data_IF_866742870308
#
_entry.id   IF_866742870308
#
_cell.length_a   1.000
_cell.length_b   1.000
_cell.length_c   1.000
_cell.angle_alpha   90.00
_cell.angle_beta   90.00
_cell.angle_gamma   90.00
#
_symmetry.space_group_name_H-M   'P 1'
#
loop_
_entity.id
_entity.type
_entity.pdbx_description
1 polymer ?
#
# COMPACT_ATOMS: atom_id res chain seq x y z
N UNK A 1 15.19 42.29 16.80
CA UNK A 1 13.54 41.86 16.13
C UNK A 1 13.39 40.89 16.69
N UNK A 2 11.93 40.55 17.30
CA UNK A 2 10.81 39.53 18.15
C UNK A 2 9.89 39.36 17.25
N UNK A 3 10.28 37.79 16.58
CA UNK A 3 9.48 37.56 15.70
C UNK A 3 8.86 36.58 16.80
N UNK A 4 7.08 37.11 16.47
CA UNK A 4 6.17 36.82 17.20
C UNK A 4 5.79 35.57 16.39
N UNK A 5 6.12 34.62 17.25
CA UNK A 5 5.50 32.86 16.63
C UNK A 5 3.91 33.16 17.64
N UNK A 6 3.36 33.30 16.23
CA UNK A 6 1.57 33.26 16.51
C UNK A 6 1.49 31.49 16.81
N UNK A 7 0.70 31.71 17.49
CA UNK A 7 0.74 30.08 18.36
C UNK A 7 -0.81 29.63 17.16
N UNK A 8 -0.42 28.21 16.56
CA UNK A 8 -1.56 27.57 16.01
C UNK A 8 -2.60 27.32 16.44
N UNK A 9 -3.44 27.48 15.74
CA UNK A 9 -5.22 27.21 16.66
C UNK A 9 -5.43 25.97 16.94
N UNK A 10 -5.90 25.66 17.50
CA UNK A 10 -6.26 23.95 17.77
C UNK A 10 -6.71 23.54 16.57
N UNK A 11 -7.68 23.76 15.62
CA UNK A 11 -7.79 23.32 14.89
C UNK A 11 -6.71 23.31 13.63
N UNK A 12 -5.76 23.94 13.56
CA UNK A 12 -4.59 23.77 12.79
C UNK A 12 -3.83 22.52 13.37
N UNK A 13 -3.50 22.84 15.01
CA UNK A 13 -2.67 21.24 15.33
C UNK A 13 -3.82 19.76 15.14
N UNK A 14 -4.80 20.03 14.79
CA UNK A 14 -5.74 18.83 14.73
C UNK A 14 -5.63 18.21 13.16
N UNK A 15 -5.61 19.15 12.30
CA UNK A 15 -5.09 18.47 10.76
C UNK A 15 -3.70 18.17 10.42
N UNK A 16 -2.87 19.27 11.08
CA UNK A 16 -0.91 18.26 11.37
C UNK A 16 -1.48 17.17 11.64
N UNK A 17 -1.54 16.81 12.84
CA UNK A 17 -1.93 15.37 13.14
C UNK A 17 -2.64 14.56 12.16
N UNK A 18 -3.57 14.44 11.96
CA UNK A 18 -4.31 14.00 10.83
C UNK A 18 -3.44 13.86 9.79
N UNK A 19 -2.85 14.52 9.06
CA UNK A 19 -1.62 14.82 7.96
C UNK A 19 -0.75 13.73 8.32
N UNK A 20 0.17 13.92 9.70
CA UNK A 20 0.94 13.07 9.93
C UNK A 20 0.65 11.66 9.97
N UNK A 21 -0.28 11.31 10.73
CA UNK A 21 -1.14 10.40 10.16
C UNK A 21 -1.62 9.68 9.02
N UNK A 22 -1.62 10.72 8.17
CA UNK A 22 -2.14 10.53 6.83
C UNK A 22 -0.72 9.18 6.22
N UNK A 23 0.39 10.84 6.26
CA UNK A 23 1.24 10.48 5.60
C UNK A 23 2.41 8.69 6.51
N UNK A 24 1.61 8.59 7.23
CA UNK A 24 2.58 7.11 7.97
C UNK A 24 1.90 6.22 7.24
N UNK A 25 0.94 5.94 7.63
CA UNK A 25 -0.14 5.20 6.77
C UNK A 25 0.41 4.92 5.23
N UNK A 26 0.55 5.92 4.51
CA UNK A 26 0.98 6.27 3.13
C UNK A 26 2.32 5.31 3.08
N UNK A 27 3.40 5.78 3.79
CA UNK A 27 4.46 5.60 3.88
C UNK A 27 4.53 4.05 4.37
N UNK A 28 3.73 3.60 5.09
CA UNK A 28 3.86 2.23 5.32
C UNK A 28 3.24 0.91 4.25
N UNK A 29 2.29 1.76 3.86
CA UNK A 29 1.54 0.90 2.48
C UNK A 29 2.54 0.72 1.13
N UNK A 30 3.28 1.94 1.31
CA UNK A 30 4.26 2.20 0.26
C UNK A 30 5.37 1.29 0.37
N UNK A 31 6.12 1.28 1.53
CA UNK A 31 7.35 0.62 2.00
C UNK A 31 7.14 -1.01 2.36
N UNK A 32 5.81 -0.98 2.60
CA UNK A 32 5.33 -3.26 2.61
C UNK A 32 6.07 -3.99 1.72
N UNK A 33 6.52 -4.86 2.15
CA UNK A 33 7.54 -5.82 1.12
C UNK A 33 6.51 -6.40 0.53
N UNK A 34 6.54 -7.17 -0.69
CA UNK A 34 5.78 -7.87 -1.30
C UNK A 34 4.65 -9.21 -0.81
N UNK A 35 5.85 -9.93 -0.20
CA UNK A 35 5.48 -10.84 1.37
C UNK A 35 4.02 -10.81 2.20
N UNK A 36 4.42 -9.01 2.50
CA UNK A 36 3.27 -8.63 3.40
C UNK A 36 2.15 -8.07 2.90
N UNK A 37 2.39 -7.60 1.84
CA UNK A 37 1.46 -7.07 0.54
C UNK A 37 -0.09 -7.98 0.62
N UNK A 38 0.45 -9.19 0.54
CA UNK A 38 -0.58 -10.15 0.19
C UNK A 38 -0.77 -10.77 1.59
N UNK A 39 -0.63 -10.28 2.88
CA UNK A 39 -1.38 -10.23 3.97
C UNK A 39 -2.59 -9.73 4.51
N UNK A 40 -2.58 -10.19 5.94
CA UNK A 40 -3.93 -9.53 6.68
C UNK A 40 -3.42 -8.20 7.12
N UNK A 41 -1.70 -7.94 7.21
CA UNK A 41 -1.47 -6.27 7.72
C UNK A 41 -1.89 -5.29 6.87
N UNK A 42 -1.94 -5.65 5.00
CA UNK A 42 -1.97 -5.07 3.87
C UNK A 42 -3.45 -4.57 4.02
N UNK A 43 -4.17 -5.64 4.20
CA UNK A 43 -5.65 -4.47 4.64
C UNK A 43 -6.01 -4.31 5.71
N UNK A 44 -5.42 -4.35 7.14
CA UNK A 44 -5.75 -3.65 7.97
C UNK A 44 -5.01 -2.09 7.83
N UNK A 45 -3.96 -1.87 7.27
CA UNK A 45 -3.44 -0.74 6.86
C UNK A 45 -4.10 0.15 6.28
N UNK A 46 -4.71 -0.63 4.97
CA UNK A 46 -6.06 0.23 4.10
C UNK A 46 -7.00 0.77 4.81
N UNK A 47 -7.57 -0.16 6.00
CA UNK A 47 -8.96 0.04 6.51
C UNK A 47 -8.49 0.97 7.61
N UNK A 48 -7.48 1.09 8.11
CA UNK A 48 -6.95 2.59 8.93
C UNK A 48 -7.31 4.14 7.83
N UNK A 49 -6.51 3.36 7.31
CA UNK A 49 -6.46 4.71 5.96
C UNK A 49 -7.94 5.10 5.36
N UNK A 50 -8.55 4.35 5.27
CA UNK A 50 -9.80 4.75 4.75
C UNK A 50 -10.94 4.90 6.04
N UNK A 51 -10.59 4.72 7.47
CA UNK A 51 -11.36 5.22 8.31
C UNK A 51 -10.77 7.17 8.87
N UNK A 52 -9.25 7.47 8.43
CA UNK A 52 -8.48 8.54 8.52
C UNK A 52 -9.73 9.19 7.72
N UNK A 53 -9.61 8.79 6.16
CA UNK A 53 -10.02 9.44 5.21
C UNK A 53 -11.79 9.95 5.56
N UNK A 54 -12.49 8.72 6.38
CA UNK A 54 -13.71 9.36 6.52
C UNK A 54 -14.07 10.60 7.53
N UNK A 55 -12.88 10.80 8.30
CA UNK A 55 -13.06 12.11 9.09
C UNK A 55 -12.11 13.01 8.62
N UNK A 56 -12.16 13.60 6.84
CA UNK A 56 -11.49 14.40 6.13
C UNK A 56 -13.08 15.42 6.33
N UNK A 57 -14.42 14.63 6.37
CA UNK A 57 -15.20 16.16 5.91
C UNK A 57 -15.47 16.64 6.95
N UNK A 58 -14.99 16.54 8.24
CA UNK A 58 -14.84 17.63 9.59
C UNK A 58 -14.07 18.60 9.29
N UNK A 59 -13.02 18.78 8.37
CA UNK A 59 -11.92 19.79 7.98
C UNK A 59 -12.50 20.85 7.23
N UNK A 60 -11.86 22.09 7.03
CA UNK A 60 -12.26 22.83 6.39
C UNK A 60 -11.90 22.62 4.97
N UNK A 61 -12.71 23.35 3.63
CA UNK A 61 -12.23 22.96 2.31
C UNK A 61 -11.44 22.78 1.59
N UNK A 62 -10.22 24.18 2.31
CA UNK A 62 -8.76 23.89 1.77
C UNK A 62 -8.16 23.14 2.16
N UNK A 63 -7.90 22.44 3.81
CA UNK A 63 -7.95 21.21 4.28
C UNK A 63 -7.98 19.85 3.43
N UNK A 64 -9.53 19.77 3.20
CA UNK A 64 -9.65 18.64 2.10
C UNK A 64 -9.43 18.77 1.21
N UNK A 65 -9.15 19.87 0.41
CA UNK A 65 -8.50 20.16 -0.99
C UNK A 65 -6.80 19.54 -1.13
N UNK A 66 -6.10 19.88 -0.14
CA UNK A 66 -4.55 19.42 0.20
C UNK A 66 -4.83 18.11 0.38
N UNK A 67 -5.45 17.30 0.98
CA UNK A 67 -5.23 16.52 1.21
C UNK A 67 -5.67 15.71 0.65
N UNK A 68 -7.01 16.10 -0.54
CA UNK A 68 -7.17 15.15 -1.81
C UNK A 68 -5.90 15.52 -2.51
N UNK A 69 -5.41 16.52 -2.99
CA UNK A 69 -4.33 16.59 -3.91
C UNK A 69 -3.32 15.12 -3.25
N UNK A 70 -2.70 14.76 -2.66
CA UNK A 70 -2.13 14.73 -2.10
C UNK A 70 -2.22 13.05 -1.85
N UNK A 71 -3.72 12.64 -1.61
CA UNK A 71 -4.46 11.38 -1.78
C UNK A 71 -3.94 10.75 -3.22
N UNK A 72 -4.57 12.01 -4.34
CA UNK A 72 -4.35 11.64 -5.46
C UNK A 72 -3.06 10.99 -5.91
N UNK A 73 -1.93 11.77 -5.37
CA UNK A 73 -0.80 11.17 -5.57
C UNK A 73 -0.21 10.02 -5.09
N UNK A 74 -1.07 9.69 -3.79
CA UNK A 74 -0.75 8.26 -3.04
C UNK A 74 -1.60 7.13 -3.82
N UNK A 75 -2.71 7.30 -4.69
CA UNK A 75 -3.54 6.35 -5.50
C UNK A 75 -2.45 6.02 -6.49
N UNK A 76 -2.08 6.94 -7.47
CA UNK A 76 -1.12 6.57 -8.29
C UNK A 76 0.20 5.97 -7.85
N UNK A 77 0.63 6.43 -6.99
CA UNK A 77 2.19 5.52 -6.52
C UNK A 77 1.52 4.11 -6.05
N UNK A 78 0.33 3.94 -5.21
CA UNK A 78 0.32 2.63 -4.84
C UNK A 78 -1.00 2.03 -5.88
N UNK A 79 -1.11 2.20 -7.20
CA UNK A 79 -1.55 1.47 -7.96
C UNK A 79 -0.51 0.94 -8.57
N UNK A 80 0.48 1.92 -9.28
CA UNK A 80 2.01 1.04 -9.40
C UNK A 80 2.39 0.23 -8.88
N UNK A 81 2.62 0.32 -7.48
CA UNK A 81 3.27 -0.77 -6.97
C UNK A 81 2.02 -2.44 -6.24
N UNK A 82 0.72 -1.95 -6.68
CA UNK A 82 0.25 -3.09 -6.91
C UNK A 82 0.29 -3.93 -8.31
N UNK A 83 0.22 -3.05 -9.66
CA UNK A 83 0.69 -3.71 -10.92
C UNK A 83 2.16 -4.15 -10.80
N UNK A 84 3.05 -3.89 -10.01
CA UNK A 84 4.32 -4.52 -9.99
C UNK A 84 3.83 -5.66 -9.25
N UNK A 85 3.19 -6.03 -7.86
CA UNK A 85 2.73 -7.00 -7.43
C UNK A 85 2.08 -8.11 -8.32
N UNK A 86 1.65 -7.49 -8.83
CA UNK A 86 0.69 -8.46 -9.96
C UNK A 86 1.25 -8.88 -10.92
N UNK A 87 2.49 -8.70 -11.54
CA UNK A 87 2.90 -9.17 -12.62
C UNK A 87 4.26 -10.29 -11.89
N UNK A 88 4.62 -9.98 -10.76
CA UNK A 88 5.34 -10.79 -9.74
C UNK A 88 4.41 -11.63 -9.50
N UNK A 89 3.01 -12.09 -8.90
CA UNK A 89 2.73 -13.16 -8.74
C UNK A 89 2.25 -13.83 -9.80
N UNK A 90 1.91 -13.19 -11.06
CA UNK A 90 1.56 -13.82 -12.04
C UNK A 90 3.47 -14.74 -12.77
N UNK A 91 4.31 -14.22 -13.07
CA UNK A 91 5.69 -14.81 -12.70
C UNK A 91 5.91 -15.93 -11.94
N UNK A 92 5.53 -16.20 -10.14
CA UNK A 92 5.65 -16.91 -9.53
C UNK A 92 4.46 -18.27 -10.27
N UNK A 93 3.77 -17.91 -10.76
CA UNK A 93 2.76 -19.14 -11.28
C UNK A 93 3.18 -19.87 -12.00
N UNK A 94 3.79 -18.61 -13.53
CA UNK A 94 4.51 -19.86 -14.03
C UNK A 94 5.30 -20.56 -13.90
N UNK A 95 6.52 -20.40 -12.90
CA UNK A 95 7.41 -20.76 -12.57
C UNK A 95 7.24 -21.82 -11.67
N UNK A 96 6.16 -21.54 -10.41
CA UNK A 96 5.43 -22.59 -10.40
C UNK A 96 4.85 -24.16 -11.06
N UNK A 97 4.18 -23.39 -12.26
CA UNK A 97 3.85 -24.51 -12.81
C UNK A 97 4.73 -25.27 -13.90
N UNK A 98 6.00 -24.41 -14.24
CA UNK A 98 7.16 -25.57 -14.73
C UNK A 98 7.97 -26.17 -13.82
N UNK A 99 8.08 -25.69 -12.66
CA UNK A 99 8.78 -26.74 -11.69
C UNK A 99 7.91 -27.93 -11.60
N UNK A 100 6.02 -27.56 -11.53
CA UNK A 100 5.48 -29.21 -11.46
C UNK A 100 5.90 -30.12 -12.70
N UNK A 101 5.73 -29.89 -13.85
CA UNK A 101 5.81 -30.16 -14.77
C UNK A 101 7.33 -30.89 -15.15
N UNK A 102 8.33 -30.36 -14.52
CA UNK A 102 9.95 -30.84 -14.17
C UNK A 102 9.87 -31.75 -13.26
N UNK A 103 9.14 -31.67 -12.26
CA UNK A 103 8.79 -32.77 -10.89
C UNK A 103 7.86 -33.95 -11.81
N UNK A 104 7.39 -34.24 -12.27
CA UNK A 104 6.00 -34.79 -13.07
C UNK A 104 7.21 -35.68 -13.81
N UNK A 105 8.15 -35.13 -14.69
CA UNK A 105 8.96 -35.81 -15.60
C UNK A 105 10.13 -35.84 -15.50
N UNK A 106 10.52 -36.05 -14.26
CA UNK A 106 11.48 -36.47 -13.32
C UNK A 106 10.57 -37.84 -12.24
N UNK A 107 9.59 -37.88 -11.79
CA UNK A 107 8.98 -39.20 -11.35
C UNK A 107 8.65 -39.93 -12.38
N UNK A 108 8.32 -39.40 -13.54
CA UNK A 108 7.87 -40.72 -14.70
C UNK A 108 9.22 -41.31 -15.15
N UNK A 109 9.84 -40.40 -15.39
CA UNK A 109 11.20 -41.23 -16.04
C UNK A 109 12.09 -42.48 -14.81
N UNK A 110 12.02 -41.81 -13.66
CA UNK A 110 12.51 -42.91 -12.54
C UNK A 110 11.16 -44.04 -12.71
N UNK A 111 10.14 -43.67 -13.07
CA UNK A 111 8.78 -45.05 -12.76
C UNK A 111 8.86 -46.01 -14.00
N UNK A 112 9.96 -45.43 -15.40
CA UNK A 112 10.01 -46.09 -16.65
C UNK A 112 8.90 -45.92 -17.32
N UNK A 113 8.21 -44.60 -17.05
CA UNK A 113 7.15 -44.91 -18.00
C UNK A 113 7.29 -43.65 -19.31
N UNK A 114 8.63 -42.99 -19.23
CA UNK A 114 8.81 -42.95 -20.63
C UNK A 114 9.74 -43.29 -21.64
N UNK A 115 9.06 -44.21 -22.10
CA UNK A 115 9.60 -44.52 -23.43
C UNK A 115 8.63 -44.22 -25.09
#
# INVERSE_FOLDING_TARGET
MNSVVRPMSDQQLTFQQFLTEFHALQDRLLAMPEEEALSETFTEEQDKLSHLLAQLSAYSAQEQETARREMREFADKLAHKLTALKRRMEQLSVDMSAVETRTRGIKAYNQGKIF
#
